data_IF_432094847713
#
_entry.id   IF_432094847713
#
_cell.length_a   1.000
_cell.length_b   1.000
_cell.length_c   1.000
_cell.angle_alpha   90.00
_cell.angle_beta   90.00
_cell.angle_gamma   90.00
#
_symmetry.space_group_name_H-M   'P 1'
#
loop_
_entity.id
_entity.type
_entity.pdbx_description
1 polymer ?
#
# COMPACT_ATOMS: atom_id res chain seq x y z
N UNK A 1 32.66 -18.65 23.60
CA UNK A 1 32.27 -18.36 21.86
C UNK A 1 30.64 -17.89 21.46
N UNK A 2 30.47 -17.22 21.19
CA UNK A 2 28.96 -17.04 20.54
C UNK A 2 28.79 -17.65 18.84
N UNK A 3 27.94 -18.61 19.23
CA UNK A 3 27.95 -19.37 18.13
C UNK A 3 26.52 -18.90 17.25
N UNK A 4 27.17 -19.43 15.85
CA UNK A 4 25.75 -19.54 14.57
C UNK A 4 24.26 -19.32 15.77
N UNK A 5 24.52 -20.35 16.09
CA UNK A 5 22.69 -21.40 16.58
C UNK A 5 22.78 -20.38 17.74
N UNK A 6 23.24 -19.69 18.50
CA UNK A 6 22.90 -18.49 19.42
C UNK A 6 22.54 -17.00 18.84
N UNK A 7 23.59 -17.03 17.54
CA UNK A 7 22.80 -15.68 17.40
C UNK A 7 21.30 -15.91 16.15
N UNK A 8 21.05 -17.11 15.92
CA UNK A 8 19.86 -17.29 15.04
C UNK A 8 18.59 -17.08 16.34
N UNK A 9 18.91 -17.43 17.55
CA UNK A 9 18.16 -17.87 18.84
C UNK A 9 17.79 -16.28 19.21
N UNK A 10 18.85 -15.67 18.94
CA UNK A 10 18.60 -14.08 19.78
C UNK A 10 17.90 -12.75 18.51
N UNK A 11 18.24 -13.19 17.18
CA UNK A 11 17.75 -12.25 15.85
C UNK A 11 15.88 -13.25 16.23
N UNK A 12 15.68 -14.37 16.85
CA UNK A 12 14.12 -14.34 16.90
C UNK A 12 13.44 -13.95 17.97
N UNK A 13 14.00 -13.87 19.51
CA UNK A 13 13.76 -13.01 20.01
C UNK A 13 13.52 -12.02 19.79
N UNK A 14 14.49 -10.95 19.49
CA UNK A 14 14.65 -9.37 19.84
C UNK A 14 14.14 -8.97 18.25
N UNK A 15 14.23 -9.56 17.09
CA UNK A 15 13.61 -9.19 16.27
C UNK A 15 12.62 -10.08 15.09
N UNK A 16 12.60 -11.24 15.19
CA UNK A 16 11.44 -11.78 14.59
C UNK A 16 10.17 -11.62 15.10
N UNK A 17 10.12 -12.40 16.49
CA UNK A 17 9.19 -11.76 17.54
C UNK A 17 8.52 -10.36 17.94
N UNK A 18 9.18 -9.50 17.70
CA UNK A 18 8.89 -8.12 17.74
C UNK A 18 8.04 -7.15 16.40
N UNK A 19 9.35 -7.84 15.58
CA UNK A 19 8.30 -7.66 14.37
C UNK A 19 7.40 -8.45 13.83
N UNK A 20 7.16 -9.39 14.60
CA UNK A 20 5.81 -10.39 13.71
C UNK A 20 4.34 -9.10 14.03
N UNK A 21 3.90 -7.98 15.18
CA UNK A 21 3.24 -7.52 14.95
C UNK A 21 3.11 -6.48 13.51
N UNK A 22 3.91 -6.00 13.16
CA UNK A 22 3.70 -5.36 11.73
C UNK A 22 3.61 -5.97 10.83
N UNK A 23 3.59 -8.12 10.49
CA UNK A 23 3.73 -8.40 9.56
C UNK A 23 4.78 -9.55 9.25
N UNK A 24 6.11 -8.78 9.77
CA UNK A 24 7.14 -9.19 9.42
C UNK A 24 7.31 -11.08 9.57
N UNK A 25 7.75 -11.46 8.82
CA UNK A 25 7.70 -13.16 9.03
C UNK A 25 9.33 -13.57 8.66
N UNK A 26 9.82 -14.66 9.44
CA UNK A 26 11.17 -15.15 9.52
C UNK A 26 11.33 -16.09 7.84
N UNK A 27 11.80 -15.52 6.70
CA UNK A 27 12.34 -15.69 4.86
C UNK A 27 13.45 -16.35 5.45
N UNK A 28 14.32 -15.99 5.46
CA UNK A 28 15.86 -17.07 5.84
C UNK A 28 15.95 -16.76 6.59
N UNK A 29 17.48 -17.03 7.01
CA UNK A 29 18.07 -17.53 8.67
C UNK A 29 18.91 -15.90 8.68
N UNK A 30 18.70 -15.39 8.25
CA UNK A 30 19.41 -13.61 8.64
C UNK A 30 18.30 -12.42 7.45
N UNK A 31 16.76 -13.10 7.08
CA UNK A 31 16.28 -12.24 6.70
C UNK A 31 14.65 -12.37 6.87
N UNK A 32 13.90 -11.37 7.28
CA UNK A 32 12.54 -11.35 7.77
C UNK A 32 12.07 -10.30 6.31
N UNK A 33 10.60 -10.82 6.36
CA UNK A 33 10.45 -10.06 5.11
C UNK A 33 8.54 -9.42 5.72
N UNK A 34 7.74 -8.75 5.00
CA UNK A 34 6.78 -8.92 4.97
C UNK A 34 6.44 -8.17 3.48
N UNK A 35 4.91 -8.98 3.04
CA UNK A 35 4.73 -8.75 1.63
C UNK A 35 3.53 -7.67 1.84
N UNK A 36 2.97 -6.57 1.51
CA UNK A 36 2.05 -5.34 1.66
C UNK A 36 1.14 -5.54 0.36
N UNK A 37 0.27 -4.92 0.71
CA UNK A 37 -1.10 -4.67 -0.17
C UNK A 37 -0.98 -4.40 -1.76
N UNK A 38 0.04 -4.06 -1.54
CA UNK A 38 0.33 -2.97 -3.25
C UNK A 38 1.35 -4.16 -3.76
N UNK A 39 1.60 -5.32 -3.63
CA UNK A 39 2.26 -6.52 -4.03
C UNK A 39 4.14 -6.07 -3.47
N UNK A 40 4.52 -5.25 -2.72
CA UNK A 40 6.11 -4.94 -2.45
C UNK A 40 6.44 -6.03 -1.48
N UNK A 41 7.30 -6.77 -1.34
CA UNK A 41 7.83 -7.64 -0.84
C UNK A 41 8.99 -6.48 -0.06
N UNK A 42 8.67 -6.10 1.34
CA UNK A 42 9.79 -5.69 2.15
C UNK A 42 10.23 -6.70 2.71
N UNK A 43 11.94 -6.18 3.12
CA UNK A 43 12.80 -6.97 3.21
C UNK A 43 14.08 -6.61 4.48
N UNK A 44 14.22 -6.71 5.49
CA UNK A 44 15.01 -6.81 6.57
C UNK A 44 16.02 -7.94 6.44
N UNK A 45 17.44 -7.63 6.27
CA UNK A 45 18.44 -8.85 6.05
C UNK A 45 19.57 -8.23 6.51
N UNK A 46 19.77 -9.06 7.78
CA UNK A 46 21.07 -9.10 8.69
C UNK A 46 22.08 -9.62 7.99
N UNK A 47 23.05 -8.94 7.45
CA UNK A 47 24.22 -9.62 6.47
C UNK A 47 25.59 -9.77 7.79
N UNK A 48 26.20 -10.84 7.95
CA UNK A 48 27.90 -10.77 8.38
C UNK A 48 28.46 -9.85 7.51
N UNK A 49 29.82 -9.12 8.15
CA UNK A 49 30.54 -8.57 7.64
C UNK A 49 31.29 -10.09 6.66
N UNK A 50 31.70 -9.54 5.32
CA UNK A 50 32.65 -10.46 4.15
C UNK A 50 34.22 -10.13 4.89
N UNK A 51 34.64 -9.25 5.69
CA UNK A 51 35.82 -9.17 6.00
C UNK A 51 36.35 -10.19 7.33
N UNK A 52 35.06 -10.73 7.86
CA UNK A 52 35.50 -11.72 9.16
C UNK A 52 34.88 -10.87 10.16
N UNK A 53 35.36 -11.40 11.64
CA UNK A 53 34.88 -10.55 12.89
C UNK A 53 33.64 -10.63 13.73
N UNK A 54 33.34 -10.44 14.37
CA UNK A 54 31.88 -10.56 15.18
C UNK A 54 30.78 -9.33 14.81
N UNK A 55 31.28 -8.62 13.58
CA UNK A 55 30.21 -7.46 13.08
C UNK A 55 29.30 -8.00 12.42
N UNK A 56 27.86 -7.05 12.07
CA UNK A 56 27.05 -7.33 10.83
C UNK A 56 26.37 -5.83 10.34
N UNK A 57 25.89 -6.27 9.45
CA UNK A 57 25.06 -4.90 8.82
C UNK A 57 23.50 -5.32 8.30
N UNK A 58 22.96 -4.02 8.78
CA UNK A 58 21.21 -4.58 8.43
C UNK A 58 20.78 -3.77 6.92
N UNK A 59 20.59 -4.96 6.32
CA UNK A 59 19.68 -4.15 4.89
C UNK A 59 18.44 -4.04 4.90
N UNK A 60 18.07 -2.97 4.37
CA UNK A 60 16.08 -3.03 3.78
C UNK A 60 16.37 -2.34 2.90
N UNK A 61 14.90 -3.40 2.25
CA UNK A 61 14.64 -3.23 0.18
C UNK A 61 13.38 -3.17 0.09
N UNK A 62 12.33 -2.55 -0.70
CA UNK A 62 11.37 -2.25 -1.18
C UNK A 62 11.98 -3.61 -2.28
N UNK A 63 10.97 -4.88 -2.53
CA UNK A 63 10.82 -5.06 -4.12
C UNK A 63 9.50 -5.60 -4.59
N UNK A 64 9.14 -4.98 -5.55
CA UNK A 64 8.03 -5.20 -5.90
C UNK A 64 7.71 -6.44 -6.70
N UNK A 65 6.87 -7.08 -6.42
CA UNK A 65 6.72 -8.15 -7.50
C UNK A 65 6.49 -8.00 -9.01
N UNK A 66 7.31 -8.55 -10.09
CA UNK A 66 6.69 -8.27 -11.54
C UNK A 66 6.57 -9.50 -12.46
N UNK A 67 6.63 -9.88 -13.43
CA UNK A 67 6.23 -10.94 -13.87
C UNK A 67 7.82 -11.79 -14.43
N UNK A 68 8.21 -13.08 -13.61
CA UNK A 68 8.97 -13.66 -13.88
C UNK A 68 10.08 -13.76 -12.92
N UNK A 69 9.71 -12.75 -11.26
CA UNK A 69 10.61 -12.77 -10.51
C UNK A 69 11.09 -14.62 -10.03
N UNK A 70 12.07 -14.77 -9.72
CA UNK A 70 12.26 -16.16 -9.43
C UNK A 70 12.85 -15.99 -8.51
N UNK A 71 13.62 -14.75 -7.97
CA UNK A 71 14.07 -14.80 -6.46
C UNK A 71 14.37 -13.65 -6.55
N UNK A 72 14.07 -13.28 -4.71
CA UNK A 72 14.15 -11.97 -4.05
C UNK A 72 15.57 -12.09 -3.68
N UNK A 73 16.44 -11.42 -4.56
CA UNK A 73 18.13 -11.21 -4.33
C UNK A 73 17.51 -10.00 -3.35
N UNK A 74 18.60 -10.02 -2.28
CA UNK A 74 18.78 -9.24 -1.55
C UNK A 74 19.95 -8.19 -2.16
N UNK A 75 19.56 -7.51 -2.85
CA UNK A 75 20.21 -6.36 -3.85
C UNK A 75 20.54 -5.28 -2.92
N UNK A 76 21.37 -4.70 -2.97
CA UNK A 76 21.97 -3.23 -1.51
C UNK A 76 20.76 -2.84 -2.22
N UNK A 77 19.09 -2.48 -1.65
CA UNK A 77 18.80 -1.21 -1.33
C UNK A 77 19.61 -0.61 -0.04
N UNK A 78 18.91 0.10 0.58
CA UNK A 78 19.85 1.12 1.59
C UNK A 78 20.22 -0.26 2.93
N UNK A 79 21.31 0.79 3.17
CA UNK A 79 21.43 0.85 4.86
C UNK A 79 21.11 1.32 5.94
N UNK A 80 20.31 0.24 6.91
CA UNK A 80 19.40 1.05 8.05
C UNK A 80 20.23 2.53 8.47
N UNK A 81 21.30 2.36 8.34
CA UNK A 81 22.17 3.44 8.77
C UNK A 81 22.44 5.06 7.79
N UNK A 82 21.88 4.85 6.60
CA UNK A 82 21.82 5.82 6.03
C UNK A 82 20.44 6.55 6.12
N UNK A 83 19.72 6.20 7.13
CA UNK A 83 18.42 6.83 7.72
C UNK A 83 18.77 7.62 9.46
N UNK A 84 19.98 8.07 8.89
CA UNK A 84 20.33 8.98 10.34
C UNK A 84 20.74 8.71 11.43
N UNK A 85 20.54 7.39 11.74
CA UNK A 85 21.00 6.11 13.03
C UNK A 85 22.26 6.58 13.30
N UNK A 86 22.57 7.15 14.40
CA UNK A 86 23.99 7.93 14.46
C UNK A 86 25.15 6.77 14.66
N UNK A 87 26.47 6.85 14.00
CA UNK A 87 27.44 5.96 13.78
C UNK A 87 28.59 6.03 14.61
N UNK A 88 28.71 5.16 15.72
CA UNK A 88 29.68 4.78 16.23
C UNK A 88 30.25 3.42 16.24
N UNK A 89 29.21 2.64 16.18
CA UNK A 89 29.26 0.87 16.45
C UNK A 89 28.66 0.39 15.57
N UNK A 90 29.61 -0.35 14.59
CA UNK A 90 29.61 -1.58 14.10
C UNK A 90 28.82 -2.68 14.73
N UNK A 91 27.94 -3.08 14.64
CA UNK A 91 26.86 -4.13 16.06
C UNK A 91 27.58 -5.40 15.96
N UNK A 92 27.87 -5.91 17.65
CA UNK A 92 28.77 -6.49 17.92
C UNK A 92 28.06 -7.87 18.21
N UNK A 93 28.46 -9.19 17.91
CA UNK A 93 28.01 -10.66 18.76
C UNK A 93 29.17 -11.27 19.06
N UNK A 94 30.56 -10.48 19.56
CA UNK A 94 31.48 -11.22 20.69
C UNK A 94 30.95 -11.81 21.78
N UNK A 95 29.87 -11.32 22.29
CA UNK A 95 29.23 -11.93 23.54
C UNK A 95 27.86 -11.67 23.64
N UNK A 96 26.97 -12.26 24.22
CA UNK A 96 25.77 -12.45 24.16
C UNK A 96 24.86 -11.10 24.19
N UNK A 97 25.34 -10.82 25.75
CA UNK A 97 25.00 -9.33 26.03
C UNK A 97 24.93 -8.35 24.98
N UNK A 98 26.33 -7.87 24.09
CA UNK A 98 26.35 -6.92 23.05
C UNK A 98 25.71 -7.34 21.82
N UNK A 99 25.22 -8.64 21.40
CA UNK A 99 24.51 -9.14 20.66
C UNK A 99 22.89 -8.67 20.92
N UNK A 100 22.71 -8.94 21.92
CA UNK A 100 21.17 -8.82 22.73
C UNK A 100 21.05 -6.98 22.23
N UNK A 101 21.58 -6.41 22.84
CA UNK A 101 21.82 -4.65 23.24
C UNK A 101 21.51 -4.62 21.50
N UNK A 102 22.55 -4.62 20.81
CA UNK A 102 22.26 -4.05 19.22
C UNK A 102 21.25 -4.53 18.69
N UNK A 103 20.55 -5.96 18.68
CA UNK A 103 19.51 -6.58 18.17
C UNK A 103 18.58 -5.34 18.65
N UNK A 104 18.39 -5.01 19.66
CA UNK A 104 17.13 -4.19 20.41
C UNK A 104 17.39 -3.13 20.13
N UNK A 105 18.54 -2.52 20.00
CA UNK A 105 18.65 -1.16 19.44
C UNK A 105 18.27 -0.76 17.88
N UNK A 106 18.48 -2.29 16.99
CA UNK A 106 18.06 -2.48 15.24
C UNK A 106 16.86 -2.58 15.82
N UNK A 107 15.79 -3.01 16.34
CA UNK A 107 14.63 -3.51 16.61
C UNK A 107 13.61 -1.89 16.63
N UNK A 108 14.09 -1.23 17.61
CA UNK A 108 13.77 0.15 18.38
C UNK A 108 14.03 1.09 16.74
N UNK A 109 15.00 1.24 16.14
CA UNK A 109 15.72 1.19 15.07
C UNK A 109 14.52 1.59 13.70
N UNK A 110 14.51 -0.02 13.73
CA UNK A 110 13.31 -0.63 12.99
C UNK A 110 11.98 0.68 12.90
N UNK A 111 11.80 0.56 13.92
CA UNK A 111 10.06 1.08 14.42
C UNK A 111 9.97 2.26 14.36
N UNK A 112 11.32 3.18 14.77
CA UNK A 112 10.88 4.54 14.28
C UNK A 112 11.51 5.10 13.06
N UNK A 113 12.16 4.66 11.84
CA UNK A 113 12.53 5.35 11.42
C UNK A 113 12.37 4.03 10.09
N UNK A 114 12.38 2.73 9.87
CA UNK A 114 12.68 2.18 8.99
C UNK A 114 11.55 1.38 8.33
N UNK A 115 10.17 1.41 9.64
CA UNK A 115 8.76 1.43 8.91
C UNK A 115 7.95 2.60 8.07
N UNK A 116 8.37 3.86 8.60
CA UNK A 116 8.08 4.90 8.07
C UNK A 116 8.72 5.02 6.65
N UNK A 117 10.25 4.73 6.85
CA UNK A 117 10.41 5.04 5.14
C UNK A 117 10.09 3.92 4.30
N UNK A 118 9.66 2.63 4.66
CA UNK A 118 8.77 1.15 4.16
C UNK A 118 7.46 2.24 3.43
N UNK A 119 6.42 2.61 4.17
CA UNK A 119 5.86 3.36 3.93
C UNK A 119 5.81 4.56 2.84
N UNK A 120 7.03 5.28 2.92
CA UNK A 120 7.03 6.43 2.12
C UNK A 120 7.63 5.85 0.67
N UNK A 121 8.46 4.84 0.76
CA UNK A 121 8.75 4.14 -0.35
C UNK A 121 8.26 2.85 -0.85
N UNK A 122 7.35 2.07 -0.24
CA UNK A 122 7.46 0.72 -0.88
C UNK A 122 5.65 1.16 -0.84
N UNK A 123 5.45 2.41 -1.34
CA UNK A 123 4.02 2.62 -1.99
C UNK A 123 4.24 2.87 -3.57
N UNK A 124 3.65 1.81 -4.21
CA UNK A 124 3.11 1.92 -5.64
C UNK A 124 3.00 3.42 -6.31
N UNK A 125 2.25 3.87 -5.60
CA UNK A 125 1.53 5.43 -6.12
C UNK A 125 2.43 6.83 -5.70
N UNK A 126 3.27 6.07 -5.13
CA UNK A 126 4.55 7.33 -4.30
C UNK A 126 5.50 6.99 -5.18
N UNK A 127 6.10 5.73 -5.61
CA UNK A 127 6.77 5.46 -6.59
C UNK A 127 6.99 6.28 -7.68
N UNK A 128 5.67 5.66 -8.42
CA UNK A 128 4.73 6.25 -9.77
C UNK A 128 5.28 8.14 -9.64
N UNK A 129 4.58 8.38 -8.74
CA UNK A 129 4.55 10.05 -8.40
C UNK A 129 6.16 10.92 -8.64
N UNK A 130 6.96 10.34 -7.78
CA UNK A 130 8.72 10.48 -7.45
C UNK A 130 9.11 9.96 -9.10
N UNK A 131 9.08 9.26 -9.68
CA UNK A 131 9.41 9.34 -11.48
C UNK A 131 9.14 10.19 -12.15
N UNK A 132 7.74 10.46 -12.11
CA UNK A 132 6.73 11.48 -12.70
C UNK A 132 7.83 12.90 -12.55
N UNK A 133 7.31 12.73 -11.00
CA UNK A 133 8.69 14.77 -10.69
C UNK A 133 9.64 14.43 -11.10
N UNK A 134 10.80 13.54 -10.84
CA UNK A 134 12.24 13.30 -10.91
C UNK A 134 12.22 13.23 -12.77
N UNK A 135 11.28 12.79 -13.38
CA UNK A 135 11.80 12.55 -15.14
C UNK A 135 11.44 14.36 -15.49
N UNK A 136 10.65 15.30 -14.82
CA UNK A 136 10.63 16.57 -15.13
C UNK A 136 11.71 16.92 -14.86
N UNK A 137 12.55 16.65 -13.79
CA UNK A 137 13.67 17.79 -13.24
C UNK A 137 14.84 16.81 -13.46
N UNK A 138 15.72 17.12 -14.42
CA UNK A 138 17.25 16.23 -14.93
C UNK A 138 18.00 17.29 -13.80
N UNK A 139 17.63 17.19 -12.42
CA UNK A 139 18.49 17.47 -11.48
C UNK A 139 19.33 16.94 -10.75
N UNK A 140 20.57 16.35 -10.86
CA UNK A 140 21.23 15.41 -10.24
C UNK A 140 21.45 15.52 -8.72
N UNK A 141 21.14 16.60 -8.13
CA UNK A 141 21.31 16.92 -6.56
C UNK A 141 20.37 16.22 -6.28
N UNK A 142 18.93 15.87 -6.70
CA UNK A 142 18.10 15.24 -5.79
C UNK A 142 17.65 13.46 -5.62
N UNK A 143 19.04 12.82 -6.96
CA UNK A 143 19.57 11.66 -7.02
C UNK A 143 20.16 11.23 -5.78
N UNK A 144 20.60 12.30 -4.49
CA UNK A 144 21.37 11.58 -3.49
C UNK A 144 20.57 11.43 -2.85
N UNK A 145 19.31 11.06 -2.18
CA UNK A 145 18.55 10.74 -0.62
C UNK A 145 17.66 9.33 -1.56
N UNK A 146 17.51 9.09 -3.16
CA UNK A 146 17.37 7.90 -3.75
C UNK A 146 19.09 7.00 -4.10
N UNK A 147 19.14 6.32 -3.03
CA UNK A 147 20.47 5.68 -3.69
C UNK A 147 19.76 4.91 -4.65
N UNK A 148 20.36 4.97 -6.15
CA UNK A 148 19.70 4.38 -7.25
C UNK A 148 19.54 3.35 -7.26
N UNK A 149 19.83 2.65 -6.72
CA UNK A 149 19.91 0.57 -6.39
C UNK A 149 18.14 0.89 -5.37
N UNK A 150 17.84 1.47 -5.23
CA UNK A 150 16.03 1.76 -5.05
C UNK A 150 15.22 1.89 -5.81
N UNK A 151 15.54 2.53 -7.19
CA UNK A 151 14.24 2.69 -8.25
C UNK A 151 14.31 1.30 -8.75
N UNK A 152 13.11 0.76 -9.29
CA UNK A 152 12.33 -0.08 -9.75
C UNK A 152 13.33 -0.29 -11.47
N UNK A 153 13.78 -1.45 -11.38
CA UNK A 153 14.06 -1.61 -13.18
C UNK A 153 12.98 -1.00 -14.04
N UNK A 154 13.78 -0.89 -15.30
CA UNK A 154 12.68 -0.18 -16.33
C UNK A 154 11.87 -1.49 -16.96
N UNK A 155 11.71 -2.62 -16.40
CA UNK A 155 10.94 -4.04 -16.42
C UNK A 155 9.81 -3.66 -15.80
N UNK A 156 10.26 -3.92 -14.10
CA UNK A 156 9.47 -3.46 -13.35
C UNK A 156 8.43 -2.00 -12.69
N UNK A 157 9.19 -1.09 -13.59
CA UNK A 157 8.28 -0.38 -13.83
C UNK A 157 7.17 -0.01 -14.73
N UNK A 158 7.48 -0.52 -15.68
CA UNK A 158 6.12 -0.97 -16.62
C UNK A 158 4.75 -1.61 -15.97
N UNK A 159 5.13 -2.97 -15.36
CA UNK A 159 4.49 -4.16 -14.09
C UNK A 159 3.95 -2.65 -13.53
N UNK A 160 4.40 -2.25 -12.86
CA UNK A 160 4.07 -0.97 -12.06
C UNK A 160 2.82 -0.51 -12.35
N UNK A 161 2.83 0.44 -13.36
CA UNK A 161 2.16 1.23 -13.98
C UNK A 161 1.07 0.19 -14.95
N UNK A 162 1.18 -0.83 -15.06
CA UNK A 162 -0.21 -1.69 -15.91
C UNK A 162 -1.32 -1.69 -14.16
N UNK A 163 -0.34 -2.27 -13.11
CA UNK A 163 -0.83 -2.72 -11.73
C UNK A 163 -1.84 -1.54 -11.19
N UNK A 164 -1.13 -0.34 -11.10
CA UNK A 164 -1.53 0.95 -10.89
C UNK A 164 -2.41 1.25 -11.78
N UNK A 165 -3.15 0.73 -12.91
CA UNK A 165 -3.97 0.99 -13.59
C UNK A 165 -4.02 2.12 -14.74
N UNK A 166 -2.60 2.95 -14.43
CA UNK A 166 -1.84 3.97 -15.61
C UNK A 166 -1.60 3.27 -17.03
N UNK A 167 -2.37 3.22 -17.51
CA UNK A 167 -2.13 2.20 -19.00
C UNK A 167 -1.99 3.21 -20.01
N UNK A 168 -2.64 4.80 -20.07
CA UNK A 168 -1.86 5.25 -21.29
C UNK A 168 -0.38 5.55 -20.71
N UNK A 169 0.17 5.69 -19.39
CA UNK A 169 1.49 5.93 -18.86
C UNK A 169 2.13 5.00 -19.39
N UNK A 170 1.93 3.83 -19.59
CA UNK A 170 2.46 2.53 -19.79
C UNK A 170 2.80 2.23 -21.21
N UNK A 171 1.68 2.73 -22.09
CA UNK A 171 1.90 2.85 -23.30
C UNK A 171 2.85 3.89 -23.83
N UNK A 172 2.71 5.41 -23.37
CA UNK A 172 3.34 6.33 -23.85
C UNK A 172 4.96 5.87 -23.69
N UNK A 173 5.20 5.37 -21.96
CA UNK A 173 6.63 4.73 -21.45
C UNK A 173 7.30 3.50 -22.75
N UNK A 174 6.42 2.77 -23.38
CA UNK A 174 6.27 1.42 -24.18
C UNK A 174 6.92 2.58 -25.14
N UNK A 175 6.79 2.99 -25.69
CA UNK A 175 6.88 3.90 -26.90
C UNK A 175 8.07 4.72 -26.59
N UNK A 176 8.30 5.18 -25.67
CA UNK A 176 9.34 6.17 -25.61
C UNK A 176 10.06 5.30 -25.20
N UNK A 177 10.38 4.36 -24.87
CA UNK A 177 11.60 3.22 -24.80
C UNK A 177 11.85 2.34 -26.31
N UNK A 178 11.03 2.40 -26.91
CA UNK A 178 11.15 2.32 -28.22
C UNK A 178 11.79 2.88 -29.09
N UNK A 179 11.38 3.66 -28.60
CA UNK A 179 12.54 5.70 -29.69
C UNK A 179 13.40 5.61 -29.25
N UNK A 180 13.99 5.35 -27.63
CA UNK A 180 15.12 5.38 -27.35
C UNK A 180 16.26 4.52 -27.12
N UNK A 181 15.83 3.13 -28.07
CA UNK A 181 16.25 1.46 -28.37
C UNK A 181 16.89 2.22 -29.78
N UNK A 182 19.02 2.53 -29.14
CA UNK A 182 19.63 2.99 -30.28
C UNK A 182 20.18 1.02 -31.31
N UNK A 183 19.77 0.16 -30.55
CA UNK A 183 20.10 -1.16 -31.52
C UNK A 183 19.19 -2.00 -31.57
N UNK A 184 19.40 -2.63 -32.86
CA UNK A 184 18.32 -3.77 -33.16
C UNK A 184 17.83 -4.57 -32.32
N UNK A 185 19.22 -4.98 -31.28
CA UNK A 185 18.96 -5.98 -30.00
C UNK A 185 18.30 -5.19 -28.76
N UNK A 186 18.31 -3.71 -28.69
CA UNK A 186 17.52 -2.85 -27.32
C UNK A 186 16.15 -2.94 -28.04
N UNK A 187 15.92 -3.10 -29.15
CA UNK A 187 14.30 -2.83 -30.04
C UNK A 187 13.82 -4.14 -30.05
N UNK A 188 14.50 -4.93 -30.20
CA UNK A 188 13.73 -6.61 -29.74
C UNK A 188 13.53 -7.00 -28.44
N UNK A 189 14.83 -6.54 -27.68
CA UNK A 189 14.20 -6.73 -26.56
C UNK A 189 13.09 -6.19 -25.87
N UNK A 190 12.86 -4.64 -26.40
CA UNK A 190 11.87 -3.94 -25.51
C UNK A 190 10.19 -4.35 -26.30
N UNK A 191 10.24 -4.83 -27.85
CA UNK A 191 9.53 -5.47 -28.70
C UNK A 191 8.94 -7.16 -27.77
N UNK A 192 9.45 -7.53 -27.54
CA UNK A 192 9.95 -9.21 -27.24
C UNK A 192 8.91 -9.04 -25.72
N UNK A 193 9.42 -8.29 -25.04
CA UNK A 193 8.99 -7.95 -23.31
C UNK A 193 7.76 -6.98 -23.15
N UNK A 194 7.47 -6.48 -23.95
CA UNK A 194 6.35 -5.23 -23.84
C UNK A 194 5.35 -5.08 -24.45
N UNK A 195 5.36 -5.80 -25.85
CA UNK A 195 5.16 -5.52 -27.39
C UNK A 195 3.81 -5.76 -27.13
N UNK A 196 3.90 -7.45 -26.34
CA UNK A 196 2.49 -8.07 -26.41
C UNK A 196 1.25 -7.30 -25.61
N UNK A 197 1.73 -6.72 -24.86
CA UNK A 197 1.02 -6.20 -23.49
C UNK A 197 0.81 -4.32 -23.74
N UNK A 198 1.59 -3.84 -24.93
CA UNK A 198 1.56 -2.76 -25.77
C UNK A 198 -0.02 -2.57 -26.68
N UNK A 199 0.05 -3.80 -27.01
CA UNK A 199 -0.63 -4.26 -28.13
C UNK A 199 -2.27 -4.51 -27.98
N UNK A 200 -2.37 -4.92 -26.43
CA UNK A 200 -3.78 -5.13 -25.88
C UNK A 200 -3.98 -3.48 -25.25
N UNK A 201 -2.68 -3.06 -24.78
CA UNK A 201 -3.44 -1.18 -24.38
C UNK A 201 -3.94 -0.55 -25.67
N UNK A 202 -3.71 -0.45 -26.82
CA UNK A 202 -3.90 -0.02 -27.83
C UNK A 202 -5.28 -0.09 -28.52
N UNK A 203 -5.41 -1.62 -28.01
CA UNK A 203 -6.51 -2.45 -28.35
C UNK A 203 -7.96 -1.67 -27.15
N UNK A 204 -7.08 -1.62 -25.71
CA UNK A 204 -8.35 -0.76 -24.55
C UNK A 204 -8.71 -2.13 -23.94
N UNK A 205 -7.92 -3.59 -24.20
CA UNK A 205 -8.20 -5.21 -23.92
C UNK A 205 -7.64 -4.98 -22.34
N UNK A 206 -7.99 -4.03 -21.16
CA UNK A 206 -7.95 -4.07 -20.03
C UNK A 206 -7.90 -5.40 -19.16
N UNK A 207 -8.85 -6.30 -19.88
CA UNK A 207 -9.47 -7.58 -19.17
C UNK A 207 -8.19 -8.32 -19.51
N UNK A 208 -8.31 -9.24 -19.65
CA UNK A 208 -6.72 -9.65 -20.74
C UNK A 208 -5.20 -9.04 -20.19
N UNK A 209 -5.04 -7.84 -19.90
CA UNK A 209 -4.27 -6.94 -19.53
C UNK A 209 -3.96 -7.53 -18.18
N UNK A 210 -5.35 -7.46 -17.19
CA UNK A 210 -6.10 -7.44 -15.48
C UNK A 210 -4.93 -8.97 -15.39
N UNK A 211 -6.14 -9.78 -16.41
CA UNK A 211 -5.74 -11.26 -16.30
C UNK A 211 -4.07 -12.06 -16.65
N UNK A 212 -3.34 -11.14 -17.07
CA UNK A 212 -1.99 -11.35 -17.32
C UNK A 212 -1.16 -11.40 -16.08
N UNK A 213 -1.31 -9.81 -15.25
CA UNK A 213 -0.91 -9.69 -14.57
C UNK A 213 -0.98 -10.42 -13.58
N UNK A 214 -2.61 -10.30 -12.59
CA UNK A 214 -2.64 -11.43 -12.20
C UNK A 214 -2.10 -13.08 -11.84
N UNK A 215 -1.84 -13.17 -13.01
CA UNK A 215 -1.51 -14.99 -13.32
C UNK A 215 0.10 -14.62 -13.06
N UNK A 216 1.00 -13.76 -13.37
CA UNK A 216 2.09 -13.32 -13.32
C UNK A 216 2.49 -13.24 -12.02
N UNK A 217 2.01 -12.13 -11.00
CA UNK A 217 1.63 -12.04 -9.57
C UNK A 217 1.56 -13.06 -8.90
N UNK A 218 0.43 -13.94 -8.95
CA UNK A 218 0.46 -15.17 -8.78
C UNK A 218 1.80 -15.93 -8.72
N UNK A 219 2.11 -16.54 -10.03
CA UNK A 219 3.53 -17.37 -10.27
C UNK A 219 4.70 -17.04 -9.41
N UNK A 220 5.14 -15.35 -9.45
CA UNK A 220 5.69 -15.31 -8.11
C UNK A 220 5.89 -15.24 -7.20
N UNK A 221 4.48 -15.34 -6.46
CA UNK A 221 4.07 -15.61 -5.05
C UNK A 221 4.88 -17.66 -4.70
N UNK A 222 3.66 -17.76 -5.59
CA UNK A 222 4.32 -19.42 -5.63
C UNK A 222 5.95 -19.75 -5.41
N UNK A 223 6.48 -19.03 -6.55
CA UNK A 223 7.74 -19.27 -6.69
C UNK A 223 8.50 -18.70 -5.37
N UNK A 224 8.33 -17.58 -5.41
CA UNK A 224 9.25 -17.23 -4.00
C UNK A 224 8.97 -17.56 -2.80
N UNK A 225 8.12 -18.77 -2.76
CA UNK A 225 7.21 -19.47 -1.37
C UNK A 225 6.79 -18.50 -0.44
N UNK A 226 6.14 -17.18 -0.86
CA UNK A 226 5.41 -16.20 -0.11
C UNK A 226 4.19 -16.78 0.03
N UNK A 227 3.86 -17.29 0.17
CA UNK A 227 2.35 -18.51 0.34
C UNK A 227 2.35 -18.87 1.50
N UNK A 228 3.67 -18.43 2.18
CA UNK A 228 3.75 -18.83 4.10
C UNK A 228 3.25 -17.34 4.85
N UNK A 229 3.32 -16.44 4.04
CA UNK A 229 3.06 -15.18 4.63
C UNK A 229 1.35 -15.00 4.60
N UNK A 230 0.56 -15.57 4.19
CA UNK A 230 -0.70 -16.25 4.14
C UNK A 230 -1.65 -16.10 4.98
N UNK A 231 -1.24 -16.87 6.26
CA UNK A 231 -1.80 -16.76 7.54
C UNK A 231 -1.78 -15.02 8.03
N UNK A 232 -1.07 -14.06 7.65
CA UNK A 232 -0.73 -12.89 8.42
C UNK A 232 -1.96 -11.94 7.30
N UNK A 233 -1.44 -12.43 5.78
CA UNK A 233 -2.19 -11.75 4.77
C UNK A 233 -3.77 -11.60 5.00
N UNK A 234 -4.36 -12.37 5.52
CA UNK A 234 -5.66 -12.26 5.87
C UNK A 234 -6.07 -12.17 7.22
N UNK A 235 -5.11 -11.47 8.35
CA UNK A 235 -5.49 -10.63 9.16
C UNK A 235 -4.97 -9.45 8.92
N UNK A 236 -4.32 -8.64 7.75
CA UNK A 236 -3.90 -7.46 7.64
C UNK A 236 -3.94 -7.08 6.26
N UNK A 237 -5.14 -7.43 5.63
CA UNK A 237 -6.02 -6.50 4.76
C UNK A 237 -5.58 -7.13 3.01
N UNK A 238 -4.38 -7.57 2.61
CA UNK A 238 -4.14 -7.99 1.42
C UNK A 238 -5.15 -9.42 1.04
N UNK A 239 -5.71 -10.03 1.14
CA UNK A 239 -6.45 -11.03 0.49
C UNK A 239 -7.51 -10.89 0.17
N UNK A 240 -8.56 -9.95 0.65
CA UNK A 240 -9.46 -9.18 0.44
C UNK A 240 -9.72 -8.71 -0.94
N UNK A 241 -8.69 -8.44 -1.54
CA UNK A 241 -8.35 -8.03 -2.86
C UNK A 241 -8.56 -8.68 -3.90
N UNK A 242 -8.42 -10.11 -3.58
CA UNK A 242 -7.97 -10.99 -4.65
C UNK A 242 -10.10 -11.71 -4.67
N UNK A 243 -10.59 -11.52 -3.74
CA UNK A 243 -11.71 -12.26 -2.95
C UNK A 243 -13.05 -11.00 -3.41
N UNK A 244 -12.03 -9.21 -3.76
CA UNK A 244 -12.78 -8.42 -4.00
C UNK A 244 -13.29 -8.58 -5.35
N UNK A 245 -11.68 -8.55 -6.78
CA UNK A 245 -11.92 -9.46 -8.05
C UNK A 245 -13.24 -10.55 -8.22
N UNK A 246 -13.39 -11.25 -7.29
CA UNK A 246 -14.21 -12.14 -7.32
C UNK A 246 -15.60 -11.78 -6.90
N UNK A 247 -15.69 -10.67 -5.91
CA UNK A 247 -16.93 -9.61 -5.66
C UNK A 247 -17.66 -8.97 -7.15
N UNK A 248 -16.57 -8.96 -7.65
CA UNK A 248 -15.91 -7.65 -8.96
C UNK A 248 -17.04 -8.54 -9.90
N UNK A 249 -16.57 -9.61 -10.24
CA UNK A 249 -17.21 -10.18 -11.13
C UNK A 249 -19.01 -11.17 -10.56
N UNK A 250 -19.13 -10.97 -9.30
CA UNK A 250 -20.20 -11.24 -8.96
C UNK A 250 -21.54 -9.78 -8.95
N UNK A 251 -20.75 -8.67 -9.36
CA UNK A 251 -21.50 -7.27 -9.04
C UNK A 251 -20.35 -5.94 -10.08
N UNK A 252 -20.02 -6.44 -11.22
CA UNK A 252 -19.43 -5.36 -11.62
C UNK A 252 -19.85 -3.99 -12.16
N UNK A 253 -21.33 -3.40 -11.81
CA UNK A 253 -21.39 -2.10 -11.35
C UNK A 253 -21.13 -1.20 -10.35
N UNK A 254 -20.75 -1.63 -9.60
CA UNK A 254 -20.67 -1.34 -8.53
C UNK A 254 -18.87 -0.84 -7.97
N UNK A 255 -17.97 -1.61 -8.44
CA UNK A 255 -16.66 -2.05 -8.41
C UNK A 255 -16.03 -0.54 -9.36
N UNK A 256 -16.53 -0.25 -10.17
CA UNK A 256 -16.14 0.91 -11.37
C UNK A 256 -16.70 2.04 -10.86
N UNK A 257 -17.16 2.11 -9.51
CA UNK A 257 -17.18 3.95 -8.94
C UNK A 257 -16.87 3.51 -7.57
N UNK A 258 -16.04 3.09 -7.44
CA UNK A 258 -15.81 3.81 -5.95
C UNK A 258 -13.75 4.04 -5.74
N UNK A 259 -13.27 5.34 -6.07
CA UNK A 259 -12.11 5.55 -5.60
C UNK A 259 -11.25 4.99 -5.03
N UNK A 260 -10.15 5.15 -4.70
CA UNK A 260 -9.29 4.06 -4.02
C UNK A 260 -9.18 3.99 -2.73
N UNK A 261 -9.30 2.71 -1.96
CA UNK A 261 -9.70 2.38 -0.83
C UNK A 261 -8.83 2.89 0.21
N UNK A 262 -7.97 4.29 0.24
CA UNK A 262 -7.63 5.15 0.80
C UNK A 262 -8.64 5.65 2.15
N UNK A 263 -9.71 6.09 1.21
CA UNK A 263 -10.44 7.13 2.30
C UNK A 263 -12.09 7.06 1.73
N UNK A 264 -12.43 5.41 2.66
CA UNK A 264 -13.48 5.34 3.00
C UNK A 264 -14.05 5.38 4.15
N UNK A 265 -15.16 5.81 4.35
CA UNK A 265 -16.21 5.92 5.69
C UNK A 265 -17.44 5.13 5.44
N UNK A 266 -18.23 4.50 6.26
CA UNK A 266 -19.25 4.07 6.47
C UNK A 266 -19.96 4.94 7.45
N UNK A 267 -21.44 5.73 6.77
CA UNK A 267 -21.62 6.69 7.59
C UNK A 267 -23.12 6.16 8.06
N UNK A 268 -23.37 5.68 9.58
CA UNK A 268 -24.47 5.08 9.86
C UNK A 268 -25.84 5.84 10.13
N UNK A 269 -26.39 6.21 8.66
CA UNK A 269 -27.77 7.43 8.51
C UNK A 269 -28.59 6.51 7.14
N UNK A 270 -29.62 6.84 7.43
CA UNK A 270 -30.69 6.16 5.98
C UNK A 270 -31.29 7.56 5.46
N UNK A 271 -30.77 8.45 5.64
CA UNK A 271 -31.90 9.39 4.57
C UNK A 271 -30.49 10.26 4.39
N UNK A 272 -30.49 10.05 3.08
CA UNK A 272 -28.76 10.99 2.39
C UNK A 272 -29.23 12.25 2.39
N UNK A 273 -30.70 12.94 2.17
CA UNK A 273 -31.07 14.46 2.17
C UNK A 273 -30.66 15.03 3.45
N UNK A 274 -30.48 14.66 4.80
CA UNK A 274 -29.94 14.92 5.78
C UNK A 274 -28.38 15.62 5.55
N UNK A 275 -27.77 14.60 5.05
CA UNK A 275 -26.31 14.94 4.51
C UNK A 275 -26.15 16.30 3.51
N UNK A 276 -26.95 16.22 2.74
CA UNK A 276 -26.87 16.81 1.31
C UNK A 276 -27.54 18.45 2.50
N UNK A 277 -28.73 18.58 2.93
CA UNK A 277 -29.13 19.62 4.11
C UNK A 277 -27.57 20.19 4.96
N UNK A 278 -27.19 19.29 5.37
CA UNK A 278 -26.34 19.67 6.30
C UNK A 278 -24.78 20.46 5.90
N UNK A 279 -24.49 19.83 4.59
CA UNK A 279 -23.45 20.10 3.85
C UNK A 279 -24.01 21.21 3.05
N UNK A 280 -24.84 21.42 2.27
CA UNK A 280 -25.65 22.56 1.55
C UNK A 280 -25.85 23.93 2.38
N UNK A 281 -25.74 23.79 4.21
CA UNK A 281 -26.06 24.78 4.87
C UNK A 281 -24.46 25.72 5.13
N UNK A 282 -23.55 24.32 4.66
CA UNK A 282 -22.44 25.12 5.35
C UNK A 282 -20.92 24.71 4.75
N UNK A 283 -21.10 24.47 3.11
CA UNK A 283 -19.94 24.31 2.35
C UNK A 283 -20.55 25.45 1.01
N UNK A 284 -19.37 25.99 0.28
CA UNK A 284 -19.92 26.50 -1.38
C UNK A 284 -19.21 25.40 -1.75
N UNK A 285 -20.38 24.98 -2.73
CA UNK A 285 -19.96 23.98 -3.81
C UNK A 285 -21.03 23.56 -4.91
N UNK A 286 -20.68 22.73 -5.60
CA UNK A 286 -21.47 22.49 -6.65
C UNK A 286 -22.26 20.92 -6.31
N UNK A 287 -23.30 20.80 -6.89
CA UNK A 287 -24.36 19.43 -5.86
C UNK A 287 -24.88 19.00 -6.72
N UNK A 288 -24.25 17.94 -7.25
CA UNK A 288 -25.52 16.75 -8.62
C UNK A 288 -26.12 15.44 -7.17
N UNK A 289 -26.98 15.81 -7.43
CA UNK A 289 -28.20 14.99 -6.39
C UNK A 289 -28.57 13.84 -6.81
N UNK A 290 -29.00 12.98 -6.52
CA UNK A 290 -30.43 11.65 -7.02
C UNK A 290 -30.66 11.37 -5.56
N UNK A 291 -31.45 10.65 -6.16
CA UNK A 291 -32.24 10.06 -4.15
C UNK A 291 -30.99 9.02 -3.88
N UNK A 292 -30.07 8.22 -4.61
CA UNK A 292 -29.33 7.55 -3.81
C UNK A 292 -27.91 7.76 -3.79
N UNK A 293 -27.39 8.77 -4.75
CA UNK A 293 -26.12 9.55 -4.99
C UNK A 293 -26.50 10.93 -4.50
N UNK A 294 -25.34 11.43 -3.61
CA UNK A 294 -24.79 12.78 -3.75
C UNK A 294 -23.53 13.11 -4.19
N UNK A 295 -22.96 13.71 -5.23
CA UNK A 295 -21.74 14.20 -5.52
C UNK A 295 -21.71 15.22 -4.95
N UNK A 296 -20.35 16.04 -4.31
CA UNK A 296 -19.84 17.16 -4.22
C UNK A 296 -18.81 17.08 -4.67
N UNK A 297 -18.35 18.50 -5.31
CA UNK A 297 -17.58 19.24 -5.93
C UNK A 297 -16.92 20.76 -5.11
N UNK A 298 -15.67 20.29 -5.03
CA UNK A 298 -15.21 21.62 -4.12
C UNK A 298 -13.93 22.20 -5.09
N UNK A 299 -14.09 23.10 -4.79
CA UNK A 299 -12.62 23.94 -5.65
C UNK A 299 -12.51 23.65 -7.00
N UNK A 300 -13.37 23.24 -7.84
CA UNK A 300 -13.79 22.71 -9.26
C UNK A 300 -12.72 21.70 -9.80
N UNK A 301 -12.29 20.85 -8.45
CA UNK A 301 -11.08 20.20 -8.73
C UNK A 301 -11.22 18.30 -8.16
N UNK A 302 -12.16 18.94 -6.77
CA UNK A 302 -11.76 17.62 -5.65
C UNK A 302 -13.30 17.17 -6.04
N UNK A 303 -13.75 15.46 -5.83
CA UNK A 303 -15.15 15.29 -5.89
C UNK A 303 -15.30 14.00 -4.48
N UNK A 304 -16.36 14.30 -4.45
CA UNK A 304 -16.83 13.50 -3.08
C UNK A 304 -18.14 13.47 -2.81
N UNK A 305 -18.13 11.78 -2.95
CA UNK A 305 -19.55 11.08 -2.83
C UNK A 305 -20.34 10.30 -2.03
N UNK A 306 -21.15 10.81 -1.72
CA UNK A 306 -21.98 9.75 -0.90
C UNK A 306 -23.24 8.78 -1.39
N UNK A 307 -23.27 7.97 -1.21
CA UNK A 307 -24.23 7.28 -1.22
C UNK A 307 -24.93 5.82 -0.65
N UNK A 308 -26.06 6.16 -0.91
CA UNK A 308 -27.48 5.64 0.10
C UNK A 308 -27.24 3.90 -0.43
N UNK A 309 -26.65 3.25 0.55
CA UNK A 309 -26.44 1.32 0.36
C UNK A 309 -27.66 1.14 1.08
N UNK A 310 -28.21 0.25 0.52
CA UNK A 310 -29.31 -0.45 1.09
C UNK A 310 -29.16 -2.10 1.01
N UNK A 311 -28.11 -2.72 0.30
CA UNK A 311 -28.00 -3.91 -0.03
C UNK A 311 -27.85 -4.78 1.22
N UNK A 312 -28.06 -5.50 1.45
CA UNK A 312 -28.31 -7.54 1.66
C UNK A 312 -26.62 -7.13 2.83
N UNK A 313 -25.67 -6.67 2.36
CA UNK A 313 -24.40 -6.56 2.50
C UNK A 313 -24.22 -5.55 4.08
N UNK A 314 -25.17 -4.57 3.81
CA UNK A 314 -25.19 -4.00 5.06
C UNK A 314 -25.04 -4.64 6.64
N UNK A 315 -26.18 -5.42 5.92
CA UNK A 315 -26.60 -6.33 7.77
C UNK A 315 -25.41 -7.21 8.30
N UNK A 316 -24.55 -7.50 7.05
CA UNK A 316 -23.52 -8.13 7.70
C UNK A 316 -22.06 -7.86 7.77
N UNK A 317 -22.14 -6.83 7.30
CA UNK A 317 -20.83 -5.82 7.79
C UNK A 317 -20.93 -5.09 8.72
N UNK A 318 -22.50 -4.66 9.12
CA UNK A 318 -22.69 -3.92 10.60
C UNK A 318 -22.63 -4.83 11.78
N UNK A 319 -22.90 -6.05 11.27
CA UNK A 319 -22.66 -7.17 12.35
C UNK A 319 -21.40 -7.74 12.87
N UNK A 320 -20.33 -7.26 11.81
CA UNK A 320 -18.69 -7.56 12.07
C UNK A 320 -18.47 -6.83 12.54
N UNK A 321 -19.07 -5.26 12.58
CA UNK A 321 -18.68 -3.98 13.07
C UNK A 321 -18.45 -4.34 14.38
N UNK A 322 -19.81 -4.63 14.82
CA UNK A 322 -20.56 -4.78 15.94
C UNK A 322 -19.62 -6.02 16.79
N UNK A 323 -18.81 -6.89 16.18
CA UNK A 323 -18.97 -8.07 16.80
C UNK A 323 -16.94 -7.24 16.96
N UNK A 324 -16.32 -7.15 16.22
CA UNK A 324 -15.02 -6.49 16.11
C UNK A 324 -14.32 -5.05 16.89
N UNK A 325 -15.57 -4.14 17.18
CA UNK A 325 -14.97 -3.28 17.94
C UNK A 325 -15.16 -3.43 19.24
N UNK A 326 -13.93 -2.40 19.99
CA UNK A 326 -13.71 -2.44 21.36
C UNK A 326 -13.64 -0.86 21.86
N UNK A 327 -14.23 -0.09 20.96
CA UNK A 327 -13.83 1.26 21.40
C UNK A 327 -14.91 1.52 22.49
N UNK A 328 -15.75 3.10 22.54
CA UNK A 328 -16.42 3.65 23.77
C UNK A 328 -17.63 4.03 23.39
N UNK A 329 -17.87 4.01 21.40
CA UNK A 329 -19.40 4.50 21.48
C UNK A 329 -20.50 3.66 22.00
N UNK A 330 -21.60 4.32 21.97
CA UNK A 330 -23.01 3.61 22.16
C UNK A 330 -23.20 2.76 20.70
N UNK A 331 -22.86 1.56 20.62
CA UNK A 331 -23.68 0.91 19.33
C UNK A 331 -25.14 0.85 19.04
N UNK A 332 -25.89 0.91 20.16
CA UNK A 332 -27.27 1.12 20.06
C UNK A 332 -27.77 1.90 18.29
N UNK A 333 -27.38 2.53 18.32
CA UNK A 333 -27.54 3.23 17.04
C UNK A 333 -27.43 2.58 15.61
N UNK A 334 -26.45 1.56 15.65
CA UNK A 334 -26.46 1.11 14.54
C UNK A 334 -26.46 -0.31 14.52
N UNK A 335 -26.81 -0.99 15.64
CA UNK A 335 -27.96 -2.47 15.65
C UNK A 335 -29.05 -2.40 15.05
N UNK A 336 -29.19 -3.78 13.86
CA UNK A 336 -29.97 -3.98 12.77
C UNK A 336 -29.97 -2.51 11.70
N UNK A 337 -29.01 -2.12 11.77
CA UNK A 337 -29.03 -0.94 10.62
C UNK A 337 -29.23 -1.85 8.80
N UNK A 338 -30.14 -1.34 8.32
CA UNK A 338 -30.66 -1.82 6.87
C UNK A 338 -29.95 -1.22 5.53
N UNK A 339 -29.76 0.12 5.93
CA UNK A 339 -29.08 1.13 5.24
C UNK A 339 -27.72 1.85 5.67
N UNK A 340 -26.67 2.41 5.17
CA UNK A 340 -25.86 3.25 5.13
C UNK A 340 -25.45 3.97 4.22
N UNK A 341 -24.53 5.30 4.44
CA UNK A 341 -24.30 6.07 3.19
C UNK A 341 -22.73 5.80 3.64
N UNK A 342 -22.33 4.97 2.39
CA UNK A 342 -20.87 5.29 2.04
C UNK A 342 -20.43 6.35 1.65
N UNK A 343 -19.17 6.88 2.14
CA UNK A 343 -18.42 8.19 1.71
C UNK A 343 -17.04 7.70 1.46
N UNK A 344 -16.27 8.37 0.07
CA UNK A 344 -15.57 8.34 -0.59
C UNK A 344 -15.54 9.15 -1.18
N UNK A 345 -13.71 9.75 -1.72
CA UNK A 345 -13.85 10.51 -2.72
C UNK A 345 -12.89 10.13 -3.77
N UNK A 346 -12.63 10.98 -5.27
CA UNK A 346 -11.54 10.45 -5.27
C UNK A 346 -10.36 10.28 -5.34
N UNK A 347 -9.33 9.46 -6.38
CA UNK A 347 -8.03 9.14 -5.66
C UNK A 347 -6.90 10.46 -5.98
N UNK A 348 -7.46 11.41 -5.67
CA UNK A 348 -6.34 12.61 -5.10
C UNK A 348 -5.55 12.71 -3.67
N UNK A 349 -5.32 11.89 -2.90
CA UNK A 349 -4.73 12.15 -1.56
C UNK A 349 -3.61 12.42 -1.11
N UNK A 350 -2.78 12.56 -2.68
CA UNK A 350 -1.50 13.03 -1.96
C UNK A 350 -1.73 14.96 -1.81
N UNK A 351 -2.82 15.53 -2.12
CA UNK A 351 -3.06 16.98 -1.79
C UNK A 351 -3.46 17.20 -0.50
N UNK A 352 -3.08 17.85 0.24
CA UNK A 352 -3.13 18.48 1.27
C UNK A 352 -4.58 19.64 1.49
N UNK A 353 -4.99 20.41 0.31
CA UNK A 353 -6.23 20.59 0.03
C UNK A 353 -7.69 19.28 0.34
N UNK A 354 -7.35 18.58 -0.39
CA UNK A 354 -8.20 17.20 -0.81
C UNK A 354 -8.26 16.81 0.51
N UNK A 355 -7.36 16.32 1.28
CA UNK A 355 -7.18 15.38 2.62
C UNK A 355 -7.94 16.59 3.57
N UNK A 356 -7.52 17.85 3.64
CA UNK A 356 -8.66 19.23 4.37
C UNK A 356 -10.06 19.00 3.97
N UNK A 357 -10.59 19.07 2.93
CA UNK A 357 -12.00 19.16 2.45
C UNK A 357 -12.02 17.67 3.08
N UNK A 358 -11.39 16.82 2.76
CA UNK A 358 -12.20 15.28 3.07
C UNK A 358 -12.88 15.44 4.82
N UNK A 359 -11.55 16.07 5.46
CA UNK A 359 -11.99 15.77 6.76
C UNK A 359 -12.73 16.53 7.10
N UNK A 360 -12.97 17.57 6.79
CA UNK A 360 -14.00 19.00 6.93
C UNK A 360 -15.64 18.22 6.05
N UNK A 361 -15.50 17.89 5.58
CA UNK A 361 -17.30 17.57 5.04
C UNK A 361 -17.60 16.12 6.18
N UNK A 362 -16.34 15.39 6.54
CA UNK A 362 -16.72 14.19 7.98
C UNK A 362 -16.95 15.17 8.99
N UNK A 363 -16.79 16.13 9.31
CA UNK A 363 -17.23 16.92 10.58
C UNK A 363 -17.88 17.86 10.32
N UNK A 364 -18.65 18.22 8.98
CA UNK A 364 -20.08 18.63 8.85
C UNK A 364 -21.03 18.37 8.99
N UNK A 365 -20.90 16.57 8.48
CA UNK A 365 -21.56 15.30 8.97
C UNK A 365 -21.62 15.17 10.28
N UNK A 366 -20.84 15.47 10.82
CA UNK A 366 -20.63 14.71 12.59
C UNK A 366 -21.26 15.58 13.36
N UNK A 367 -20.99 17.08 13.03
CA UNK A 367 -21.57 17.96 13.61
C UNK A 367 -22.83 18.75 13.50
N UNK A 368 -23.54 17.92 12.44
CA UNK A 368 -24.67 18.60 12.21
C UNK A 368 -25.35 17.54 11.80
N UNK A 369 -25.62 16.43 11.50
CA UNK A 369 -26.75 15.30 11.37
C UNK A 369 -26.01 14.11 12.96
N UNK A 370 -26.93 13.36 13.10
CA UNK A 370 -27.06 12.42 14.35
C UNK A 370 -26.68 11.20 13.25
N UNK A 371 -25.32 11.29 13.19
CA UNK A 371 -24.64 9.84 12.40
C UNK A 371 -23.64 9.59 13.09
N UNK A 372 -23.70 7.80 13.13
CA UNK A 372 -22.14 7.37 14.22
C UNK A 372 -20.91 7.49 12.45
N UNK A 373 -20.69 7.33 12.34
CA UNK A 373 -19.06 7.75 11.41
C UNK A 373 -18.24 6.57 11.53
N UNK A 374 -17.97 5.76 10.83
CA UNK A 374 -16.77 4.58 11.18
C UNK A 374 -16.13 4.35 9.87
N UNK A 375 -14.72 4.51 10.87
CA UNK A 375 -13.59 4.30 9.60
C UNK A 375 -13.01 2.26 9.23
N UNK A 376 -13.36 1.94 8.45
CA UNK A 376 -12.80 0.50 8.47
C UNK A 376 -11.20 0.23 8.37
N UNK A 377 -10.84 1.66 7.72
CA UNK A 377 -9.06 1.20 8.17
C UNK A 377 -8.58 1.32 9.67
N UNK A 378 -8.99 2.04 10.02
CA UNK A 378 -8.83 2.71 11.93
C UNK A 378 -9.49 1.34 12.60
N UNK A 379 -10.54 0.89 12.20
CA UNK A 379 -11.18 0.02 13.36
C UNK A 379 -12.16 0.93 14.30
N UNK A 380 -12.20 2.23 14.27
CA UNK A 380 -12.76 3.45 14.67
C UNK A 380 -13.97 4.01 14.51
N UNK A 381 -14.97 4.92 15.21
CA UNK A 381 -15.63 5.88 15.27
C UNK A 381 -14.55 7.25 14.75
N UNK A 382 -15.01 7.74 13.74
CA UNK A 382 -14.29 8.94 13.31
C UNK A 382 -13.97 10.19 14.85
N UNK A 383 -14.80 10.25 15.40
CA UNK A 383 -14.63 11.30 16.57
C UNK A 383 -14.28 10.26 17.88
N UNK A 384 -13.83 9.14 17.96
CA UNK A 384 -12.91 8.78 18.95
C UNK A 384 -11.28 8.96 18.47
N UNK A 385 -10.93 9.26 19.63
CA UNK A 385 -9.29 8.66 19.70
C UNK A 385 -8.98 7.51 19.95
#
# INVERSE_FOLDING_TARGET
>A
MYTPKNFNKEITKWLVKPLKKYGFSKFKTSSLIRLTDDFVVQTINIQKSRWGGEMFYVNINNHYLYEGMDTIYPETGTRIQSLGINYKHTHNFTIQLTAELSLREICASIEEKVLYWFDLHGNVRHLIQFRSDNLALENPDHALFFNTHSLPSQRTFFYILLYAKRYEQALDWYFQKKEEATSDYSLHFVNAEFGKLAGFLQQKDYTTIGEIIESNLRQSIERLKLEKLKPLINETHGYDFLKTSLLEKKYPEQANRMGGVSYHHLIFHDDLSKIHEAIFQNFDYELLSDNTRLEVLIDEKYRFYFHLNDSEAVVEDTQEILSLYKGQKDLSLISGTKKRIDFWGDNDAIQAGYINHYIHLLEVVSGNVTALIFSPKNKLFFDEN
#
